data_IF_956179990378
#
_entry.id   IF_956179990378
#
_cell.length_a   1.000
_cell.length_b   1.000
_cell.length_c   1.000
_cell.angle_alpha   90.00
_cell.angle_beta   90.00
_cell.angle_gamma   90.00
#
_symmetry.space_group_name_H-M   'P 1'
#
loop_
_entity.id
_entity.type
_entity.pdbx_description
1 polymer ?
#
# COMPACT_ATOMS: atom_id res chain seq x y z
N UNK A 1 -27.82 -21.89 53.68
CA UNK A 1 -27.71 -23.61 53.14
C UNK A 1 -26.80 -22.90 51.45
N UNK A 2 -26.28 -23.95 51.61
CA UNK A 2 -25.33 -24.71 50.37
C UNK A 2 -24.21 -22.73 49.99
N UNK A 3 -22.89 -23.49 50.33
CA UNK A 3 -21.65 -23.22 49.55
C UNK A 3 -21.03 -23.77 48.40
N UNK A 4 -20.58 -23.23 47.43
CA UNK A 4 -19.12 -23.74 47.01
C UNK A 4 -19.33 -23.38 45.72
N UNK A 5 -18.02 -23.41 45.00
CA UNK A 5 -17.39 -22.87 43.57
C UNK A 5 -16.38 -24.16 43.07
N UNK A 6 -16.46 -24.34 42.03
CA UNK A 6 -15.14 -24.39 41.54
C UNK A 6 -13.86 -23.94 39.88
N UNK A 7 -13.32 -24.27 40.22
CA UNK A 7 -11.84 -23.67 39.55
C UNK A 7 -11.68 -24.86 38.73
N UNK A 8 -11.09 -23.97 37.37
CA UNK A 8 -10.67 -25.26 35.88
C UNK A 8 -9.26 -24.73 35.66
N UNK A 9 -8.20 -24.78 36.08
CA UNK A 9 -6.68 -24.57 35.66
C UNK A 9 -6.72 -25.52 34.31
N UNK A 10 -6.22 -25.06 33.16
CA UNK A 10 -5.83 -26.02 32.18
C UNK A 10 -4.17 -25.59 31.81
N UNK A 11 -3.47 -27.19 32.38
CA UNK A 11 -2.43 -27.76 32.54
C UNK A 11 -2.05 -28.19 30.92
N UNK A 12 -0.97 -27.91 29.93
CA UNK A 12 -0.70 -28.56 28.64
C UNK A 12 0.64 -29.66 29.16
N UNK A 13 0.17 -30.26 29.53
CA UNK A 13 1.86 -31.92 29.85
C UNK A 13 1.90 -32.09 28.33
N UNK A 14 3.23 -31.82 28.50
CA UNK A 14 3.81 -32.72 27.24
C UNK A 14 3.77 -34.44 27.57
N UNK A 15 3.66 -34.92 26.61
CA UNK A 15 3.79 -36.72 26.38
C UNK A 15 4.82 -37.07 25.25
N UNK A 16 6.01 -37.29 25.93
CA UNK A 16 7.02 -38.22 24.66
C UNK A 16 6.09 -39.79 25.24
N UNK A 17 6.38 -39.90 23.60
CA UNK A 17 6.46 -41.73 23.61
C UNK A 17 7.36 -42.59 22.89
N UNK A 18 8.41 -43.00 23.70
CA UNK A 18 9.38 -44.23 23.17
C UNK A 18 9.28 -45.45 23.77
N UNK A 19 8.04 -46.25 23.30
CA UNK A 19 8.68 -47.85 23.31
C UNK A 19 8.77 -48.85 21.77
N UNK A 20 9.67 -49.73 22.10
CA UNK A 20 9.91 -50.39 20.81
C UNK A 20 9.86 -51.76 20.75
N UNK A 21 10.57 -52.35 20.17
CA UNK A 21 10.66 -54.26 20.19
C UNK A 21 10.15 -54.74 19.31
N UNK A 22 10.43 -55.35 18.25
CA UNK A 22 11.79 -55.46 17.90
C UNK A 22 11.51 -57.13 17.03
N UNK A 23 13.24 -57.31 16.62
CA UNK A 23 13.69 -58.49 15.66
C UNK A 23 13.46 -58.36 14.47
N UNK A 24 14.14 -58.40 13.22
CA UNK A 24 15.14 -59.40 13.23
C UNK A 24 16.62 -58.95 12.01
N UNK A 25 17.10 -59.48 11.51
CA UNK A 25 18.41 -60.37 12.08
C UNK A 25 19.99 -59.83 12.17
N UNK A 26 21.18 -59.89 11.45
CA UNK A 26 22.16 -60.20 11.50
C UNK A 26 22.82 -59.81 9.77
N UNK A 27 23.74 -58.94 9.92
CA UNK A 27 25.37 -59.43 8.42
C UNK A 27 26.14 -57.90 8.82
N UNK A 28 27.13 -57.73 8.73
CA UNK A 28 28.23 -58.26 9.32
C UNK A 28 29.54 -56.79 9.08
N UNK A 29 29.45 -56.80 9.96
CA UNK A 29 31.10 -55.91 10.18
C UNK A 29 32.19 -56.48 10.26
N UNK A 30 33.64 -56.01 10.54
CA UNK A 30 34.75 -54.54 10.53
C UNK A 30 35.13 -54.18 9.35
N UNK A 31 36.03 -52.75 9.82
CA UNK A 31 36.87 -52.53 10.61
C UNK A 31 37.20 -50.95 10.39
N UNK A 32 36.81 -50.52 10.95
CA UNK A 32 37.58 -48.87 11.79
C UNK A 32 38.59 -48.22 11.05
N UNK A 33 38.68 -46.82 10.56
CA UNK A 33 39.83 -46.25 10.62
C UNK A 33 39.45 -44.90 11.61
N UNK A 34 39.94 -44.29 12.10
CA UNK A 34 39.92 -43.10 13.18
C UNK A 34 41.22 -42.20 12.90
N UNK A 35 40.53 -40.52 12.53
CA UNK A 35 41.63 -39.50 12.27
C UNK A 35 41.00 -38.19 12.87
N UNK A 36 41.31 -37.56 13.77
CA UNK A 36 40.93 -36.30 14.22
C UNK A 36 42.02 -35.51 13.88
N UNK A 37 41.85 -33.99 13.79
CA UNK A 37 42.40 -32.89 13.42
C UNK A 37 41.45 -31.70 11.93
N UNK A 38 41.37 -30.86 12.19
CA UNK A 38 41.98 -29.77 13.24
C UNK A 38 41.32 -28.23 12.53
N UNK A 39 40.50 -27.52 13.68
CA UNK A 39 40.50 -26.24 13.41
C UNK A 39 41.27 -25.05 12.82
N UNK A 40 41.80 -24.50 11.72
CA UNK A 40 42.40 -23.64 11.18
C UNK A 40 42.64 -23.59 9.77
N UNK A 41 41.77 -22.73 9.40
CA UNK A 41 42.14 -21.95 8.19
C UNK A 41 40.96 -21.13 7.75
N UNK A 42 41.23 -19.79 8.96
CA UNK A 42 40.41 -18.98 8.85
C UNK A 42 40.64 -17.36 8.59
N UNK A 43 42.22 -17.41 7.42
CA UNK A 43 42.91 -16.40 7.35
C UNK A 43 43.61 -16.69 5.75
N UNK A 44 44.03 -15.63 4.98
CA UNK A 44 44.35 -15.52 3.62
C UNK A 44 43.54 -16.03 2.67
N UNK A 45 42.38 -15.08 2.60
CA UNK A 45 41.93 -14.89 1.26
C UNK A 45 41.25 -13.65 0.93
N UNK A 46 42.23 -12.62 1.53
CA UNK A 46 42.01 -10.78 1.06
C UNK A 46 43.18 -10.62 1.46
N UNK A 47 44.01 -10.67 -0.19
CA UNK A 47 45.22 -9.83 -0.59
C UNK A 47 45.39 -10.25 -1.85
N UNK A 48 44.61 -9.18 -2.76
CA UNK A 48 45.25 -8.81 -4.45
C UNK A 48 44.07 -8.68 -5.03
N UNK A 49 43.44 -7.35 -5.05
CA UNK A 49 42.47 -6.60 -6.26
C UNK A 49 42.33 -5.28 -6.02
N UNK A 50 43.44 -4.37 -5.83
CA UNK A 50 43.46 -2.61 -5.54
C UNK A 50 44.86 -2.54 -5.99
N UNK A 51 44.63 -2.08 -7.36
CA UNK A 51 45.66 -1.57 -7.86
C UNK A 51 45.71 -1.10 -9.22
N UNK A 52 44.56 0.29 -9.60
CA UNK A 52 45.20 1.20 -10.29
C UNK A 52 44.12 1.92 -10.51
N UNK A 53 44.45 3.63 -10.39
CA UNK A 53 44.07 4.51 -10.68
C UNK A 53 44.67 5.69 -9.24
N UNK A 54 44.98 6.82 -10.19
CA UNK A 54 45.92 8.02 -9.39
C UNK A 54 45.10 8.80 -8.79
N UNK A 55 45.55 9.77 -7.70
CA UNK A 55 45.50 10.98 -6.94
C UNK A 55 46.39 11.35 -7.66
N UNK A 56 45.54 12.92 -7.81
CA UNK A 56 45.96 14.44 -8.35
C UNK A 56 44.84 15.62 -7.53
N UNK A 57 45.57 15.80 -6.23
CA UNK A 57 44.78 16.94 -5.34
C UNK A 57 44.47 18.40 -6.52
N UNK A 58 43.53 18.69 -6.26
CA UNK A 58 43.34 20.38 -6.04
C UNK A 58 42.23 21.08 -5.06
N UNK A 59 42.74 21.80 -4.41
CA UNK A 59 41.70 22.27 -3.17
C UNK A 59 40.37 23.21 -3.50
N UNK A 60 39.65 23.84 -3.13
CA UNK A 60 39.01 24.81 -2.88
C UNK A 60 37.94 24.40 -1.87
N UNK A 61 38.06 25.39 -0.63
CA UNK A 61 37.01 25.23 0.23
C UNK A 61 36.75 26.84 0.56
N UNK A 62 35.99 27.71 0.00
CA UNK A 62 35.56 28.79 1.15
C UNK A 62 33.98 29.43 0.37
N UNK A 63 33.03 29.46 1.72
CA UNK A 63 32.21 30.48 1.27
C UNK A 63 31.12 31.34 0.28
N UNK A 64 29.96 30.78 0.87
CA UNK A 64 28.71 31.33 1.03
C UNK A 64 27.66 31.28 2.30
N UNK A 65 28.45 32.19 2.66
CA UNK A 65 27.14 32.68 3.89
C UNK A 65 26.32 34.28 3.09
N UNK A 66 25.12 33.76 3.40
CA UNK A 66 23.87 34.65 2.63
C UNK A 66 23.61 35.46 3.41
N UNK A 67 23.22 36.14 4.33
CA UNK A 67 23.11 36.72 5.02
C UNK A 67 20.98 36.94 4.52
N UNK A 68 20.23 36.39 5.34
CA UNK A 68 18.57 36.61 5.73
C UNK A 68 18.43 38.33 6.55
N UNK A 69 17.73 38.91 5.95
CA UNK A 69 17.80 40.11 6.99
C UNK A 69 15.91 39.81 7.10
N UNK A 70 15.81 40.65 8.66
CA UNK A 70 14.25 40.55 9.24
C UNK A 70 14.47 41.83 9.74
N UNK A 71 13.70 42.50 10.50
CA UNK A 71 12.28 43.29 10.14
C UNK A 71 11.92 44.16 10.20
N UNK A 72 11.11 44.69 9.00
CA UNK A 72 10.35 46.14 9.25
C UNK A 72 9.16 46.15 8.73
N UNK A 73 8.03 47.32 9.02
CA UNK A 73 6.87 47.23 8.72
C UNK A 73 5.12 46.11 9.06
N UNK A 74 5.09 46.76 10.55
CA UNK A 74 3.76 45.65 11.16
C UNK A 74 2.65 47.35 11.33
N UNK A 75 1.75 47.53 10.74
CA UNK A 75 0.92 49.00 10.87
C UNK A 75 -0.27 48.40 12.54
N UNK A 76 0.13 48.70 13.28
CA UNK A 76 -1.51 48.52 14.22
C UNK A 76 -2.46 48.74 13.61
N UNK A 77 -3.58 48.20 13.63
CA UNK A 77 -5.05 48.24 13.87
C UNK A 77 -6.18 47.65 14.86
N UNK A 78 -6.00 48.39 15.98
CA UNK A 78 -7.07 47.93 16.69
C UNK A 78 -8.50 47.59 16.54
N UNK A 79 -9.22 46.49 16.85
CA UNK A 79 -10.51 46.43 16.60
C UNK A 79 -11.20 45.61 17.80
N UNK A 80 -12.44 45.67 17.91
CA UNK A 80 -12.81 45.65 19.75
C UNK A 80 -14.02 45.21 19.57
N UNK A 81 -13.38 43.67 20.86
CA UNK A 81 -14.84 43.01 21.45
C UNK A 81 -15.54 42.00 20.64
N UNK A 82 -15.19 41.09 21.35
CA UNK A 82 -16.06 39.79 21.73
C UNK A 82 -15.81 39.06 22.81
N UNK A 83 -15.58 38.82 23.73
CA UNK A 83 -15.54 37.96 24.96
C UNK A 83 -15.98 36.46 24.74
N UNK A 84 -16.52 35.52 23.98
CA UNK A 84 -16.89 34.55 24.66
C UNK A 84 -16.61 33.52 25.26
N UNK A 85 -16.44 33.35 26.56
CA UNK A 85 -16.41 32.45 27.72
C UNK A 85 -16.51 30.95 27.07
N UNK A 86 -15.52 30.22 26.95
CA UNK A 86 -15.72 28.92 26.57
C UNK A 86 -15.73 28.46 28.10
N UNK A 87 -16.54 27.74 28.80
CA UNK A 87 -16.20 27.17 29.94
C UNK A 87 -15.25 25.94 29.57
N UNK A 88 -13.68 25.53 29.87
CA UNK A 88 -13.16 24.47 29.68
C UNK A 88 -13.78 23.49 30.49
N UNK A 89 -14.38 21.86 29.77
CA UNK A 89 -14.36 20.99 30.42
C UNK A 89 -13.09 20.25 30.93
N UNK A 90 -12.54 20.54 32.27
CA UNK A 90 -11.83 19.12 32.59
C UNK A 90 -11.97 17.69 32.97
N UNK A 91 -11.76 17.41 31.02
CA UNK A 91 -11.80 15.62 31.62
C UNK A 91 -10.55 15.12 32.32
N UNK A 92 -10.86 14.48 32.87
CA UNK A 92 -9.62 13.57 34.00
C UNK A 92 -8.99 12.71 32.90
N UNK A 93 -7.78 12.57 33.28
CA UNK A 93 -6.54 11.70 32.90
C UNK A 93 -7.24 10.13 32.96
N UNK A 94 -7.25 9.82 32.44
CA UNK A 94 -7.03 8.02 32.10
C UNK A 94 -6.64 7.57 30.35
N UNK A 95 -5.41 6.94 31.00
CA UNK A 95 -4.61 6.62 29.74
C UNK A 95 -5.30 5.76 28.71
N UNK A 96 -6.00 6.86 27.51
CA UNK A 96 -6.23 6.52 25.84
C UNK A 96 -4.69 6.74 25.04
N UNK A 97 -4.93 5.50 24.24
CA UNK A 97 -4.02 5.80 23.14
C UNK A 97 -4.33 6.58 22.64
N UNK A 98 -3.70 7.84 21.74
CA UNK A 98 -3.64 9.15 21.09
C UNK A 98 -4.70 8.69 19.93
N UNK A 99 -6.13 9.19 19.97
CA UNK A 99 -6.98 9.25 18.68
C UNK A 99 -6.65 10.51 18.05
N UNK A 100 -5.78 10.29 17.14
CA UNK A 100 -5.48 10.94 16.12
C UNK A 100 -6.54 10.73 14.75
N UNK A 101 -7.29 11.65 14.70
CA UNK A 101 -8.16 12.05 14.01
C UNK A 101 -8.02 12.18 12.61
N UNK A 102 -7.62 10.82 11.84
CA UNK A 102 -6.90 10.89 10.43
C UNK A 102 -7.84 11.07 9.62
N UNK A 103 -7.68 12.04 8.97
CA UNK A 103 -8.18 12.49 7.85
C UNK A 103 -8.49 11.49 6.53
N UNK A 104 -9.59 10.82 6.33
CA UNK A 104 -9.80 10.26 4.91
C UNK A 104 -9.98 11.30 4.00
N UNK A 105 -8.25 10.59 3.04
CA UNK A 105 -7.95 10.64 1.80
C UNK A 105 -9.07 10.38 0.79
N UNK A 106 -9.37 11.43 -0.49
CA UNK A 106 -9.79 10.52 -1.67
C UNK A 106 -8.50 10.25 -2.23
N UNK A 107 -8.36 9.26 -2.83
CA UNK A 107 -6.95 8.94 -3.98
C UNK A 107 -7.34 8.43 -5.51
N UNK A 108 -7.45 9.81 -6.15
CA UNK A 108 -7.59 9.20 -7.34
C UNK A 108 -6.76 8.59 -8.20
N UNK A 109 -7.64 7.55 -9.21
CA UNK A 109 -7.29 6.96 -10.13
C UNK A 109 -7.09 7.56 -11.57
N UNK A 110 -5.93 6.80 -12.76
CA UNK A 110 -5.80 6.87 -13.91
C UNK A 110 -5.34 5.21 -14.46
N UNK A 111 -6.88 4.73 -14.67
CA UNK A 111 -6.02 3.40 -14.85
C UNK A 111 -6.31 3.16 -16.44
N UNK A 112 -4.79 2.79 -17.40
CA UNK A 112 -4.33 2.65 -18.76
C UNK A 112 -4.76 1.28 -19.49
N UNK A 113 -4.97 1.37 -20.68
CA UNK A 113 -5.23 0.42 -21.44
C UNK A 113 -4.94 0.29 -22.59
N UNK A 114 -3.99 0.30 -23.47
CA UNK A 114 -3.75 0.32 -25.17
C UNK A 114 -3.33 2.28 -25.30
N UNK A 115 -2.69 2.61 -24.00
CA UNK A 115 -2.14 3.96 -23.96
C UNK A 115 -3.47 4.95 -23.76
N UNK A 116 -4.14 4.47 -23.47
CA UNK A 116 -5.82 5.31 -23.20
C UNK A 116 -6.30 5.29 -21.98
N UNK A 117 -6.69 5.89 -21.53
CA UNK A 117 -7.51 5.69 -19.45
C UNK A 117 -9.03 5.34 -20.28
N UNK A 118 -9.18 4.26 -19.40
CA UNK A 118 -10.00 3.53 -19.22
C UNK A 118 -10.85 3.05 -18.20
N UNK A 119 -12.14 3.03 -17.76
CA UNK A 119 -12.53 1.91 -16.80
C UNK A 119 -13.31 1.11 -17.24
N UNK A 120 -13.34 0.09 -16.56
CA UNK A 120 -13.25 -1.27 -16.71
C UNK A 120 -14.46 -2.36 -15.66
N UNK A 121 -15.03 -3.15 -16.17
CA UNK A 121 -15.58 -4.07 -14.72
C UNK A 121 -14.66 -4.85 -14.80
N UNK A 122 -14.14 -5.04 -13.38
CA UNK A 122 -13.04 -5.95 -13.38
C UNK A 122 -13.12 -7.55 -13.32
N UNK A 123 -13.55 -7.85 -13.01
CA UNK A 123 -14.32 -9.38 -13.52
C UNK A 123 -14.28 -9.67 -15.07
N UNK A 124 -13.99 -8.74 -15.80
CA UNK A 124 -13.53 -9.15 -17.50
C UNK A 124 -12.04 -9.36 -17.82
N UNK A 125 -11.51 -9.32 -17.30
CA UNK A 125 -10.13 -9.52 -17.65
C UNK A 125 -9.30 -10.60 -18.07
N UNK A 126 -9.61 -11.54 -19.32
CA UNK A 126 -9.78 -12.74 -19.45
C UNK A 126 -8.33 -12.37 -20.68
N UNK A 127 -7.01 -13.27 -20.29
CA UNK A 127 -6.15 -13.34 -21.56
C UNK A 127 -7.17 -14.34 -21.86
N UNK A 128 -7.19 -14.27 -23.53
CA UNK A 128 -7.37 -15.21 -24.54
C UNK A 128 -7.30 -15.02 -26.00
N UNK A 129 -5.83 -15.16 -26.22
CA UNK A 129 -5.80 -14.85 -27.58
C UNK A 129 -5.90 -15.72 -28.55
N UNK A 130 -7.44 -16.39 -28.11
CA UNK A 130 -8.07 -17.44 -29.22
C UNK A 130 -9.43 -17.15 -28.85
N UNK A 131 -9.93 -16.61 -27.74
CA UNK A 131 -11.57 -15.93 -27.41
C UNK A 131 -11.67 -14.88 -27.85
N UNK A 132 -12.33 -14.50 -28.26
CA UNK A 132 -12.77 -13.01 -28.47
C UNK A 132 -14.05 -12.23 -28.28
N UNK A 133 -13.94 -12.24 -26.56
CA UNK A 133 -14.68 -12.26 -25.51
C UNK A 133 -13.69 -11.16 -25.56
N UNK A 134 -14.68 -9.22 -25.84
CA UNK A 134 -13.88 -8.02 -25.43
C UNK A 134 -13.95 -7.85 -23.66
N UNK A 135 -12.88 -6.89 -23.18
CA UNK A 135 -12.38 -6.33 -22.61
C UNK A 135 -13.66 -5.83 -21.81
N UNK A 136 -15.18 -5.10 -20.82
CA UNK A 136 -15.85 -5.11 -20.71
C UNK A 136 -15.54 -3.36 -20.28
N UNK A 137 -15.67 -2.68 -21.13
CA UNK A 137 -15.15 -1.41 -20.65
C UNK A 137 -16.03 -0.24 -20.08
N UNK A 138 -16.45 -0.11 -19.04
CA UNK A 138 -17.23 0.62 -18.35
C UNK A 138 -17.37 2.44 -19.32
N UNK A 139 -16.36 2.97 -19.56
CA UNK A 139 -15.52 4.27 -20.10
C UNK A 139 -14.56 4.05 -21.17
N UNK A 140 -14.13 5.10 -21.50
CA UNK A 140 -12.88 5.00 -22.54
C UNK A 140 -12.87 7.09 -22.82
N UNK A 141 -12.16 7.15 -22.11
CA UNK A 141 -11.97 8.74 -22.33
C UNK A 141 -10.79 9.48 -23.52
N UNK A 142 -12.31 10.08 -23.75
CA UNK A 142 -10.83 11.36 -24.80
C UNK A 142 -9.66 12.26 -24.57
N UNK A 143 -9.65 12.52 -23.17
CA UNK A 143 -8.43 12.90 -22.40
C UNK A 143 -7.46 12.26 -21.95
N UNK A 144 -6.50 13.24 -22.31
CA UNK A 144 -4.95 12.59 -21.65
C UNK A 144 -5.10 12.01 -20.66
N UNK A 145 -3.62 11.15 -20.07
CA UNK A 145 -3.44 11.13 -18.94
C UNK A 145 -2.86 12.16 -17.95
N UNK A 146 -2.32 13.22 -18.80
CA UNK A 146 -1.98 14.49 -18.25
C UNK A 146 -3.05 15.34 -17.78
N UNK A 147 -4.29 14.98 -18.66
CA UNK A 147 -5.37 16.03 -18.47
C UNK A 147 -5.60 15.46 -16.96
N UNK A 148 -5.92 14.44 -16.52
CA UNK A 148 -6.66 13.91 -15.31
C UNK A 148 -5.46 14.17 -14.16
N UNK A 149 -4.15 14.37 -14.48
CA UNK A 149 -3.22 14.75 -13.58
C UNK A 149 -3.10 15.84 -13.30
N UNK A 150 -3.40 16.52 -14.12
CA UNK A 150 -3.39 18.39 -14.13
C UNK A 150 -4.08 18.61 -13.17
N UNK A 151 -5.63 18.12 -13.57
CA UNK A 151 -6.93 17.96 -12.64
C UNK A 151 -6.31 17.66 -11.09
N UNK A 152 -6.12 16.43 -10.92
CA UNK A 152 -5.77 15.91 -9.69
C UNK A 152 -4.98 16.87 -8.75
N UNK A 153 -3.83 16.98 -9.21
CA UNK A 153 -2.89 18.40 -9.06
C UNK A 153 -3.44 19.80 -8.70
N UNK A 154 -4.15 20.65 -9.43
CA UNK A 154 -5.17 21.31 -9.22
C UNK A 154 -6.17 21.42 -8.14
N UNK A 155 -6.47 19.92 -7.70
CA UNK A 155 -7.08 20.30 -6.50
C UNK A 155 -6.23 19.51 -5.61
N UNK A 156 -5.06 19.42 -5.64
CA UNK A 156 -3.52 18.80 -4.62
C UNK A 156 -3.68 17.61 -3.95
N UNK A 157 -4.55 16.64 -4.48
CA UNK A 157 -4.50 15.20 -4.63
C UNK A 157 -3.39 14.04 -4.41
N UNK A 158 -3.02 13.91 -3.71
CA UNK A 158 -1.86 13.14 -3.70
C UNK A 158 -1.77 11.61 -3.21
N UNK A 159 -1.15 10.95 -3.56
CA UNK A 159 -0.90 9.41 -4.10
C UNK A 159 -2.28 8.91 -4.79
N UNK A 160 -2.56 9.53 -6.09
CA UNK A 160 -3.43 8.93 -6.55
C UNK A 160 -2.46 7.94 -7.42
N UNK A 161 -3.25 7.05 -8.05
CA UNK A 161 -2.54 6.08 -8.45
C UNK A 161 -2.64 5.42 -10.18
N UNK A 162 -1.82 5.38 -11.17
CA UNK A 162 -1.35 5.36 -12.29
C UNK A 162 -1.66 3.60 -12.95
N UNK A 163 -2.74 3.10 -12.74
CA UNK A 163 -2.61 1.57 -13.36
C UNK A 163 -2.20 1.42 -15.21
N UNK A 164 -1.63 0.73 -15.02
CA UNK A 164 -1.15 -0.04 -16.62
C UNK A 164 -1.76 -1.69 -17.05
N UNK A 165 -2.97 -1.27 -17.11
CA UNK A 165 -3.99 -2.46 -17.69
C UNK A 165 -3.11 -3.12 -18.67
N UNK A 166 -2.15 -2.74 -19.19
CA UNK A 166 -1.50 -3.59 -20.45
C UNK A 166 0.10 -3.43 -20.47
N UNK A 167 0.97 -4.17 -20.65
CA UNK A 167 2.59 -4.15 -20.59
C UNK A 167 2.76 -3.60 -22.36
N UNK A 168 2.12 -2.96 -22.72
CA UNK A 168 2.25 -2.22 -24.02
C UNK A 168 2.90 -1.07 -24.40
N UNK A 169 3.88 -0.44 -24.67
CA UNK A 169 4.65 0.64 -25.04
C UNK A 169 3.45 1.89 -25.03
N UNK A 170 2.16 1.71 -25.54
CA UNK A 170 1.72 2.98 -25.77
C UNK A 170 0.96 2.95 -24.09
N UNK A 171 0.72 2.31 -23.74
CA UNK A 171 0.36 2.15 -21.91
C UNK A 171 1.91 2.62 -20.95
N UNK A 172 2.84 2.49 -21.31
CA UNK A 172 4.07 2.37 -20.75
C UNK A 172 4.22 4.26 -21.04
N UNK A 173 4.12 4.73 -22.27
CA UNK A 173 3.82 6.47 -22.36
C UNK A 173 3.31 7.12 -21.86
N UNK A 174 1.65 6.41 -22.04
CA UNK A 174 0.37 6.78 -21.49
C UNK A 174 0.93 6.97 -19.57
N UNK A 175 1.28 6.41 -19.15
CA UNK A 175 1.80 6.21 -17.35
C UNK A 175 2.82 7.32 -17.28
N UNK A 176 4.01 7.49 -17.99
CA UNK A 176 5.03 8.43 -18.18
C UNK A 176 4.57 9.99 -18.30
N UNK A 177 3.43 9.83 -19.18
CA UNK A 177 2.83 11.58 -19.82
C UNK A 177 1.85 12.10 -18.25
N UNK A 178 1.04 10.96 -17.94
CA UNK A 178 0.53 11.28 -16.04
C UNK A 178 1.54 11.84 -15.03
N UNK A 179 2.62 11.25 -14.64
CA UNK A 179 3.53 11.29 -13.97
C UNK A 179 4.88 12.61 -13.85
N UNK A 180 4.92 12.93 -15.58
CA UNK A 180 5.80 13.88 -16.14
C UNK A 180 4.75 15.42 -15.32
N UNK A 181 3.22 15.10 -15.90
CA UNK A 181 1.99 16.35 -15.39
C UNK A 181 2.21 16.56 -14.27
N UNK A 182 2.15 15.63 -12.92
CA UNK A 182 2.34 15.28 -11.49
C UNK A 182 3.34 14.87 -10.68
N UNK A 183 4.58 15.35 -11.02
CA UNK A 183 5.93 14.61 -10.68
C UNK A 183 5.64 14.69 -8.39
N UNK A 184 5.99 13.38 -8.25
CA UNK A 184 5.42 13.00 -6.80
C UNK A 184 4.22 13.10 -6.07
N UNK A 185 3.22 13.50 -7.05
CA UNK A 185 1.47 13.34 -6.79
C UNK A 185 1.00 12.27 -6.64
N UNK A 186 1.57 10.86 -7.97
CA UNK A 186 0.71 9.81 -8.20
C UNK A 186 2.31 8.66 -8.22
N UNK A 187 1.29 7.40 -7.90
CA UNK A 187 2.07 6.53 -7.69
C UNK A 187 1.71 5.49 -9.32
N UNK A 188 2.43 4.74 -9.45
CA UNK A 188 2.31 4.02 -10.70
C UNK A 188 2.31 2.16 -10.49
N UNK A 189 1.64 1.66 -11.07
CA UNK A 189 1.36 -0.10 -11.13
C UNK A 189 1.04 -0.45 -12.30
N UNK A 190 1.02 -1.86 -12.29
CA UNK A 190 0.98 -2.75 -13.85
C UNK A 190 2.43 -2.99 -13.77
N UNK A 191 2.61 -4.18 -14.03
CA UNK A 191 4.20 -4.85 -14.52
C UNK A 191 5.05 -4.32 -14.12
N UNK A 192 5.57 -3.98 -13.01
CA UNK A 192 6.57 -3.18 -12.14
C UNK A 192 7.07 -4.45 -11.65
N UNK A 193 8.38 -4.58 -11.72
CA UNK A 193 9.65 -5.36 -11.26
C UNK A 193 10.98 -4.60 -10.94
N UNK A 194 11.98 -5.64 -10.80
CA UNK A 194 13.21 -5.11 -10.78
C UNK A 194 14.00 -4.29 -11.57
N UNK A 195 13.57 -4.84 -13.21
CA UNK A 195 14.25 -3.95 -13.94
C UNK A 195 13.91 -2.63 -14.12
N UNK A 196 12.66 -2.41 -13.86
CA UNK A 196 11.78 -0.77 -14.45
C UNK A 196 11.15 -0.34 -13.26
N UNK A 197 11.03 -0.35 -11.98
CA UNK A 197 10.95 -0.07 -10.58
C UNK A 197 11.53 1.76 -10.62
N UNK A 198 13.07 1.53 -10.55
CA UNK A 198 13.80 2.74 -10.66
C UNK A 198 13.50 3.50 -11.34
N UNK A 199 13.10 3.15 -12.81
CA UNK A 199 12.84 4.13 -13.84
C UNK A 199 11.90 4.81 -13.69
N UNK A 200 10.86 4.12 -13.26
CA UNK A 200 9.38 4.96 -12.90
C UNK A 200 9.60 5.76 -11.85
N UNK A 201 10.31 5.55 -10.71
CA UNK A 201 10.30 6.63 -9.62
C UNK A 201 11.31 8.02 -10.34
N UNK A 202 12.02 7.62 -10.86
CA UNK A 202 13.34 8.89 -11.65
C UNK A 202 12.43 9.71 -12.54
N UNK A 203 10.99 9.41 -13.75
CA UNK A 203 10.21 9.74 -13.88
C UNK A 203 8.86 10.30 -13.23
N UNK A 204 9.18 10.23 -11.89
CA UNK A 204 8.27 11.38 -11.44
C UNK A 204 7.01 10.63 -10.28
N UNK A 205 7.38 9.21 -10.46
CA UNK A 205 6.01 8.44 -9.70
C UNK A 205 7.05 8.48 -7.84
N UNK A 206 6.26 8.70 -7.16
CA UNK A 206 6.13 8.90 -5.35
C UNK A 206 6.22 7.67 -4.88
N UNK A 207 5.87 6.57 -5.63
CA UNK A 207 5.64 5.29 -5.85
C UNK A 207 5.64 4.23 -6.86
N UNK A 208 6.05 3.04 -6.47
CA UNK A 208 5.54 1.97 -7.31
C UNK A 208 4.62 1.20 -6.62
N UNK A 209 3.34 0.39 -7.42
CA UNK A 209 2.59 -0.35 -6.72
C UNK A 209 3.19 -2.14 -7.10
N UNK A 210 3.38 -2.69 -6.90
CA UNK A 210 3.45 -4.13 -7.15
C UNK A 210 2.66 -5.23 -6.90
N UNK A 211 2.54 -6.39 -7.19
CA UNK A 211 1.26 -7.35 -7.23
C UNK A 211 1.44 -8.47 -7.76
N UNK A 212 1.80 -9.03 -9.05
CA UNK A 212 1.86 -10.34 -9.87
C UNK A 212 3.82 -10.43 -9.63
N UNK A 213 4.40 -9.36 -9.75
CA UNK A 213 5.90 -10.00 -9.46
C UNK A 213 6.28 -10.24 -8.17
N UNK A 214 5.65 -9.97 -7.10
CA UNK A 214 5.78 -10.62 -5.32
C UNK A 214 4.82 -11.62 -5.44
N UNK A 215 3.90 -11.60 -5.24
CA UNK A 215 3.04 -12.97 -5.63
C UNK A 215 2.72 -13.83 -7.03
N UNK A 216 3.84 -14.76 -6.85
CA UNK A 216 3.32 -15.65 -7.88
C UNK A 216 3.11 -17.12 -7.63
N UNK A 217 2.36 -17.88 -8.32
CA UNK A 217 1.72 -19.00 -7.65
C UNK A 217 1.23 -19.17 -6.79
N UNK A 218 0.34 -18.40 -6.19
CA UNK A 218 -0.68 -17.92 -5.27
C UNK A 218 0.40 -18.08 -3.59
N UNK A 219 1.35 -17.81 -4.21
CA UNK A 219 2.46 -17.87 -2.83
C UNK A 219 3.18 -15.93 -2.52
N UNK A 220 3.81 -15.61 -1.68
CA UNK A 220 4.49 -14.15 -1.91
C UNK A 220 5.80 -14.65 -1.65
N UNK A 221 6.28 -14.23 -2.85
CA UNK A 221 8.30 -14.24 -3.20
C UNK A 221 8.67 -13.36 -2.27
N UNK A 222 9.01 -14.12 -0.88
CA UNK A 222 9.54 -12.94 -0.12
C UNK A 222 11.63 -12.53 -0.79
N UNK A 223 11.85 -13.26 -1.32
CA UNK A 223 12.95 -12.94 -2.04
C UNK A 223 12.77 -11.50 -2.93
N UNK A 224 11.72 -11.73 -4.12
CA UNK A 224 11.75 -10.67 -4.66
C UNK A 224 11.46 -9.42 -4.18
N UNK A 225 10.75 -9.58 -3.12
CA UNK A 225 9.83 -8.54 -2.56
C UNK A 225 11.06 -7.74 -1.54
N UNK A 226 12.34 -8.52 -0.78
CA UNK A 226 13.07 -7.98 -0.35
C UNK A 226 14.02 -6.96 -1.04
N UNK A 227 14.20 -7.75 -2.60
CA UNK A 227 15.05 -7.22 -3.49
C UNK A 227 14.46 -5.58 -3.80
N UNK A 228 13.18 -5.97 -4.01
CA UNK A 228 12.66 -4.51 -4.24
C UNK A 228 12.79 -3.26 -3.26
N UNK A 229 12.37 -4.45 -2.13
CA UNK A 229 12.74 -2.90 -0.40
C UNK A 229 14.22 -1.91 -0.53
N UNK A 230 14.92 -3.57 -0.75
CA UNK A 230 16.19 -2.82 -0.61
C UNK A 230 16.91 -1.79 -2.59
N UNK A 231 16.06 -1.98 -3.48
CA UNK A 231 16.21 -0.96 -4.55
C UNK A 231 15.50 0.15 -4.59
N UNK A 232 14.49 -0.19 -4.11
CA UNK A 232 13.59 1.39 -3.86
C UNK A 232 13.22 1.88 -2.44
N UNK A 233 13.36 1.63 -1.73
CA UNK A 233 13.20 2.02 -0.35
C UNK A 233 11.69 1.27 0.00
N UNK A 234 11.63 0.80 1.52
CA UNK A 234 9.80 0.81 1.79
C UNK A 234 8.74 2.09 1.30
N UNK A 235 9.68 3.25 1.32
CA UNK A 235 8.94 4.54 1.84
C UNK A 235 8.75 5.06 0.45
N UNK A 236 9.02 4.42 -0.62
CA UNK A 236 8.36 4.26 -2.23
C UNK A 236 8.07 3.17 -2.84
N UNK A 237 7.48 1.90 -2.06
CA UNK A 237 6.99 0.75 -2.52
C UNK A 237 5.47 0.37 -1.73
N UNK A 238 4.80 0.69 -2.87
CA UNK A 238 2.96 0.45 -2.17
C UNK A 238 2.89 -1.74 -2.93
N UNK A 239 2.01 -1.96 -1.86
CA UNK A 239 1.88 -3.63 -2.16
C UNK A 239 0.52 -3.74 -2.30
N UNK A 240 -0.16 -3.90 -3.76
CA UNK A 240 -1.64 -3.81 -4.19
C UNK A 240 -2.10 -5.44 -3.70
N UNK A 241 -3.02 -5.49 -2.73
CA UNK A 241 -3.64 -6.71 -2.56
C UNK A 241 -5.20 -7.07 -2.72
N UNK A 242 -5.26 -7.43 -4.03
CA UNK A 242 -6.87 -7.69 -4.53
C UNK A 242 -7.10 -8.87 -4.13
N UNK A 243 -8.51 -8.50 -3.20
CA UNK A 243 -8.99 -9.40 -2.53
C UNK A 243 -10.27 -10.00 -2.54
N UNK A 244 -10.18 -11.30 -2.21
CA UNK A 244 -11.64 -12.09 -2.21
C UNK A 244 -12.03 -12.96 -0.91
N UNK A 245 -13.69 -12.77 -0.66
CA UNK A 245 -13.66 -13.37 0.38
C UNK A 245 -14.10 -14.84 0.05
N UNK A 246 -13.27 -16.19 0.82
CA UNK A 246 -13.42 -17.19 0.66
C UNK A 246 -13.69 -18.15 1.65
N UNK A 247 -14.75 -18.91 2.17
CA UNK A 247 -14.94 -19.80 3.60
C UNK A 247 -14.86 -18.95 4.64
N UNK A 248 -15.45 -17.75 4.74
CA UNK A 248 -15.44 -16.82 5.46
C UNK A 248 -14.39 -15.16 5.61
N UNK A 249 -13.09 -15.71 5.27
CA UNK A 249 -12.03 -15.21 5.41
C UNK A 249 -11.86 -14.49 4.10
N UNK A 250 -10.76 -13.38 3.72
CA UNK A 250 -10.08 -12.63 3.04
C UNK A 250 -9.14 -13.01 2.44
N UNK A 251 -8.69 -13.47 1.17
CA UNK A 251 -7.56 -14.03 0.63
C UNK A 251 -7.40 -13.15 -0.68
N UNK A 252 -5.88 -13.04 -0.82
CA UNK A 252 -5.17 -12.28 -2.08
C UNK A 252 -5.58 -13.55 -3.28
N UNK A 253 -5.87 -12.42 -4.21
CA UNK A 253 -6.62 -13.24 -5.71
C UNK A 253 -5.31 -12.69 -6.73
N UNK A 254 -4.86 -13.34 -7.29
CA UNK A 254 -4.11 -13.20 -8.80
C UNK A 254 -3.94 -13.40 -9.98
N UNK A 255 -3.16 -13.39 -10.87
CA UNK A 255 -3.54 -13.44 -12.35
C UNK A 255 -5.29 -12.90 -12.59
N UNK A 256 -5.57 -12.02 -13.10
CA UNK A 256 -6.73 -11.07 -12.88
C UNK A 256 -7.43 -11.54 -12.10
N UNK A 257 -7.57 -11.76 -10.98
CA UNK A 257 -8.69 -12.24 -9.50
C UNK A 257 -8.86 -14.10 -10.28
N UNK A 258 -8.57 -14.62 -11.06
CA UNK A 258 -8.55 -16.11 -11.19
C UNK A 258 -7.47 -17.35 -9.92
N UNK A 259 -6.70 -16.65 -9.48
CA UNK A 259 -5.68 -17.91 -8.72
C UNK A 259 -6.10 -17.47 -7.68
N UNK A 260 -6.74 -17.93 -6.53
CA UNK A 260 -6.53 -17.77 -4.75
C UNK A 260 -5.17 -17.84 -4.75
N UNK A 261 -4.35 -17.63 -3.80
CA UNK A 261 -3.39 -17.58 -2.62
C UNK A 261 -3.24 -17.90 -1.46
N UNK A 262 -2.31 -18.46 -1.08
CA UNK A 262 -2.28 -18.94 0.38
C UNK A 262 -2.18 -17.94 1.36
N UNK A 263 -2.14 -16.77 0.79
CA UNK A 263 -1.87 -15.45 1.91
C UNK A 263 -3.62 -14.74 2.22
N UNK A 264 -3.77 -14.92 3.20
CA UNK A 264 -4.82 -14.29 4.20
C UNK A 264 -4.80 -12.69 3.85
N UNK A 265 -5.78 -12.10 4.11
CA UNK A 265 -5.57 -10.55 4.74
C UNK A 265 -6.14 -10.77 5.86
N UNK A 266 -5.68 -10.85 6.94
CA UNK A 266 -5.74 -10.82 8.58
C UNK A 266 -4.49 -10.09 8.68
N UNK A 267 -4.77 -9.84 10.50
CA UNK A 267 -3.49 -8.31 11.26
C UNK A 267 -2.30 -9.32 11.35
N UNK A 268 -2.14 -10.45 11.70
CA UNK A 268 -0.55 -11.11 11.30
C UNK A 268 -0.27 -11.28 9.82
N UNK A 269 -1.20 -11.30 8.69
CA UNK A 269 -0.73 -10.96 7.37
C UNK A 269 -0.10 -9.29 7.26
N UNK A 270 -1.09 -8.46 7.60
CA UNK A 270 -0.90 -6.84 7.19
C UNK A 270 0.36 -6.73 8.07
N UNK A 271 0.50 -6.86 9.74
CA UNK A 271 1.60 -7.20 10.12
C UNK A 271 3.04 -7.06 9.49
N UNK A 272 2.84 -8.16 9.19
CA UNK A 272 4.31 -9.13 8.27
C UNK A 272 4.59 -8.40 7.19
N UNK A 273 3.44 -7.82 6.14
CA UNK A 273 3.38 -6.80 4.72
C UNK A 273 3.95 -5.41 5.59
N UNK A 274 3.65 -4.67 6.21
CA UNK A 274 4.13 -3.76 6.71
C UNK A 274 5.40 -3.87 6.91
N UNK A 275 6.43 -4.20 6.99
CA UNK A 275 7.83 -4.36 7.10
C UNK A 275 8.34 -3.82 5.81
N UNK A 276 7.70 -4.34 5.03
CA UNK A 276 7.87 -4.28 3.12
C UNK A 276 7.46 -2.92 2.52
N UNK A 277 6.11 -2.18 3.02
CA UNK A 277 5.91 -1.29 1.90
C UNK A 277 5.19 0.02 2.72
N UNK A 278 5.52 0.63 2.19
CA UNK A 278 4.76 2.38 3.00
C UNK A 278 3.26 2.56 3.27
N UNK A 279 2.11 1.82 2.00
CA UNK A 279 0.92 1.81 2.07
C UNK A 279 0.62 0.74 1.80
N UNK A 280 -1.07 0.14 1.87
CA UNK A 280 -1.57 -0.82 0.84
C UNK A 280 -2.55 -0.14 0.09
N UNK A 281 -2.69 -0.94 -1.12
CA UNK A 281 -3.77 -0.79 -1.70
C UNK A 281 -4.56 -1.60 -1.86
N UNK A 282 -6.11 -1.57 -1.69
CA UNK A 282 -6.47 -3.29 -1.17
C UNK A 282 -7.62 -2.95 -2.22
N UNK A 283 -7.62 -3.41 -2.95
CA UNK A 283 -8.85 -4.10 -4.22
C UNK A 283 -10.19 -5.47 -3.95
N UNK A 284 -11.72 -4.57 -3.32
CA UNK A 284 -12.22 -5.33 -3.37
C UNK A 284 -13.02 -6.13 -3.89
N UNK A 285 -12.54 -7.04 -5.21
CA UNK A 285 -13.00 -7.70 -6.57
C UNK A 285 -14.35 -8.37 -6.81
N UNK A 286 -15.18 -8.73 -5.34
CA UNK A 286 -16.12 -8.97 -5.63
C UNK A 286 -17.11 -8.16 -5.94
N UNK A 287 -16.96 -6.66 -5.73
CA UNK A 287 -17.77 -5.41 -6.23
C UNK A 287 -17.10 -4.86 -6.82
N UNK A 288 -16.23 -4.12 -7.63
CA UNK A 288 -14.79 -3.62 -8.43
C UNK A 288 -15.45 -3.28 -9.66
N UNK A 289 -15.90 -2.06 -10.08
CA UNK A 289 -16.30 -2.15 -11.10
C UNK A 289 -17.75 -2.10 -11.36
N UNK A 290 -18.67 -2.50 -10.36
CA UNK A 290 -19.78 -2.68 -10.52
C UNK A 290 -20.82 -2.05 -9.97
N UNK A 291 -20.45 -0.88 -9.06
CA UNK A 291 -20.78 0.26 -8.82
C UNK A 291 -22.06 0.15 -8.04
N UNK A 292 -22.35 -1.51 -7.79
CA UNK A 292 -23.64 -2.12 -6.23
C UNK A 292 -23.04 -1.77 -4.85
N UNK A 293 -22.43 -0.97 -4.56
CA UNK A 293 -21.80 -0.83 -3.15
C UNK A 293 -20.44 -1.25 -2.50
N UNK A 294 -20.38 -0.63 -1.21
CA UNK A 294 -18.74 -1.46 -0.73
C UNK A 294 -19.28 -3.03 -0.68
N UNK A 295 -17.24 -3.18 -0.02
CA UNK A 295 -17.72 -4.17 0.65
C UNK A 295 -17.06 -3.99 2.39
N UNK A 296 -17.95 -3.60 2.97
CA UNK A 296 -18.00 -2.51 4.07
C UNK A 296 -17.05 -4.03 5.29
N UNK A 297 -17.19 -5.37 5.41
CA UNK A 297 -16.28 -6.01 6.42
C UNK A 297 -15.10 -6.21 5.81
N UNK A 298 -14.28 -6.27 4.89
CA UNK A 298 -13.48 -5.79 3.95
C UNK A 298 -12.64 -4.38 4.88
N UNK A 299 -13.81 -3.23 4.32
CA UNK A 299 -13.13 -2.15 4.83
C UNK A 299 -12.96 -1.89 6.95
N UNK A 300 -14.05 -2.40 7.65
CA UNK A 300 -13.83 -2.57 8.36
C UNK A 300 -12.56 -3.46 8.86
N UNK A 301 -11.84 -4.92 8.49
CA UNK A 301 -11.12 -5.60 8.65
C UNK A 301 -9.22 -4.27 8.64
N UNK A 302 -9.79 -4.11 7.05
CA UNK A 302 -8.31 -2.85 7.27
C UNK A 302 -8.21 -1.64 8.25
N UNK A 303 -9.39 -1.13 8.75
CA UNK A 303 -9.34 -0.04 9.69
C UNK A 303 -9.03 -0.47 11.09
N UNK A 304 -9.09 -1.95 11.37
CA UNK A 304 -9.01 -2.01 12.64
C UNK A 304 -7.98 -2.36 12.62
N UNK A 305 -7.26 -3.61 11.49
CA UNK A 305 -5.41 -4.47 11.51
C UNK A 305 -4.63 -3.43 10.56
N UNK A 306 -5.10 -2.52 9.91
CA UNK A 306 -3.46 -2.03 8.92
C UNK A 306 -2.87 -1.64 10.29
N UNK A 307 -1.33 -1.71 9.85
CA UNK A 307 -0.82 -0.74 10.69
C UNK A 307 0.12 0.44 10.19
N UNK A 308 -0.47 0.34 8.89
CA UNK A 308 0.54 1.33 7.36
C UNK A 308 -1.11 2.09 7.06
N UNK A 309 -0.43 3.48 6.42
CA UNK A 309 -2.05 3.37 5.51
C UNK A 309 -2.50 2.81 4.64
N UNK A 310 -3.54 2.49 4.26
CA UNK A 310 -4.28 1.73 3.08
C UNK A 310 -5.40 2.40 2.97
N UNK A 311 -5.35 2.11 1.20
CA UNK A 311 -5.98 2.76 0.11
C UNK A 311 -7.24 1.49 -0.22
N UNK A 312 -8.12 1.94 0.07
CA UNK A 312 -9.53 0.62 -0.79
C UNK A 312 -10.22 1.17 -2.24
N UNK A 313 -10.19 0.29 -2.59
CA UNK A 313 -10.19 0.70 -4.11
C UNK A 313 -12.27 -0.70 -4.36
N UNK A 314 -12.85 0.05 -4.15
CA UNK A 314 -13.99 -1.12 -4.98
C UNK A 314 -15.53 -0.49 -4.68
N UNK A 315 -16.13 -0.99 -5.54
CA UNK A 315 -18.00 -0.80 -5.18
C UNK A 315 -18.46 0.08 -4.79
N UNK A 316 -18.31 1.30 -4.88
CA UNK A 316 -18.37 2.52 -4.54
C UNK A 316 -19.41 3.12 -5.87
N UNK A 317 -20.88 3.74 -5.26
CA UNK A 317 -21.43 4.14 -6.15
C UNK A 317 -22.07 5.95 -5.66
N UNK A 318 -21.56 6.03 -4.37
CA UNK A 318 -22.63 7.08 -4.27
C UNK A 318 -21.67 8.14 -2.98
N UNK A 319 -21.86 9.36 -2.37
CA UNK A 319 -21.44 9.85 -1.68
C UNK A 319 -21.93 9.34 -0.41
N UNK A 320 -22.44 8.52 0.19
CA UNK A 320 -23.02 7.72 1.45
C UNK A 320 -21.95 6.64 1.46
N UNK A 321 -21.45 5.89 0.47
CA UNK A 321 -20.38 5.03 0.62
C UNK A 321 -18.69 5.27 1.06
N UNK A 322 -19.18 6.95 1.08
CA UNK A 322 -17.35 7.56 1.42
C UNK A 322 -17.22 7.53 2.95
N UNK A 323 -18.76 8.18 3.17
CA UNK A 323 -19.03 8.36 4.86
C UNK A 323 -19.07 6.44 5.63
N UNK A 324 -19.86 5.58 4.37
CA UNK A 324 -19.42 4.42 5.06
C UNK A 324 -18.09 3.95 5.79
N UNK A 325 -17.38 3.91 4.39
CA UNK A 325 -15.45 3.34 4.10
C UNK A 325 -15.25 4.10 5.58
N UNK A 326 -15.47 5.59 5.51
CA UNK A 326 -15.06 6.32 6.33
C UNK A 326 -15.17 6.06 8.26
N UNK A 327 -16.11 5.46 8.40
CA UNK A 327 -16.92 5.17 9.65
C UNK A 327 -16.38 3.53 9.81
N UNK A 328 -16.64 2.71 8.50
CA UNK A 328 -16.26 1.06 9.07
C UNK A 328 -14.63 1.24 9.24
N UNK A 329 -13.88 1.72 8.21
CA UNK A 329 -12.54 1.65 8.52
C UNK A 329 -12.10 2.87 9.51
N UNK A 330 -12.72 3.10 10.41
CA UNK A 330 -12.17 3.72 11.31
C UNK A 330 -11.39 5.31 11.36
N UNK A 331 -12.15 6.00 10.41
CA UNK A 331 -11.43 6.92 9.63
C UNK A 331 -9.85 6.59 9.47
N UNK A 332 -8.78 5.94 9.02
CA UNK A 332 -7.66 4.84 8.71
C UNK A 332 -7.29 4.09 7.31
N UNK A 333 -8.77 4.14 6.47
CA UNK A 333 -8.71 3.44 5.48
C UNK A 333 -9.53 4.88 4.10
N UNK A 334 -8.49 5.06 3.61
CA UNK A 334 -8.22 6.52 2.05
C UNK A 334 -9.18 5.56 1.11
N UNK A 335 -10.09 5.72 0.29
CA UNK A 335 -11.08 5.29 -0.86
C UNK A 335 -10.36 6.27 -2.08
N UNK A 336 -10.18 5.42 -3.18
CA UNK A 336 -10.31 5.53 -4.64
C UNK A 336 -11.72 4.95 -5.44
N UNK A 337 -12.09 6.01 -6.01
CA UNK A 337 -12.98 5.88 -6.73
C UNK A 337 -13.26 6.03 -7.90
N UNK A 338 -13.24 5.06 -8.83
CA UNK A 338 -12.91 5.04 -10.84
C UNK A 338 -14.29 4.89 -11.18
N UNK A 339 -14.75 3.89 -11.52
CA UNK A 339 -16.27 3.90 -12.42
C UNK A 339 -17.21 5.07 -12.39
N UNK A 340 -17.54 5.03 -11.35
CA UNK A 340 -18.58 5.63 -10.22
C UNK A 340 -18.58 7.34 -10.49
N UNK A 341 -17.32 7.83 -11.02
CA UNK A 341 -16.82 9.39 -11.24
C UNK A 341 -17.86 9.99 -12.32
N UNK A 342 -18.61 10.96 -12.48
CA UNK A 342 -18.50 11.58 -13.87
C UNK A 342 -17.33 11.75 -15.09
N UNK A 343 -16.31 12.26 -14.22
CA UNK A 343 -15.05 12.12 -15.21
C UNK A 343 -14.34 10.72 -15.95
N UNK A 344 -15.47 9.93 -15.43
CA UNK A 344 -14.83 8.69 -16.26
C UNK A 344 -16.30 7.79 -16.47
N UNK A 345 -17.34 8.57 -16.84
CA UNK A 345 -19.01 8.29 -17.30
C UNK A 345 -19.81 7.66 -16.38
N UNK A 346 -19.66 7.91 -15.48
CA UNK A 346 -20.66 7.55 -14.01
C UNK A 346 -21.71 9.16 -13.99
N UNK A 347 -22.24 8.74 -12.53
CA UNK A 347 -23.15 10.07 -12.26
C UNK A 347 -22.91 10.15 -10.98
N UNK A 348 -21.23 10.36 -9.96
CA UNK A 348 -21.34 10.55 -9.03
C UNK A 348 -20.37 11.56 -9.34
N UNK A 349 -20.78 13.43 -8.89
CA UNK A 349 -20.08 14.51 -9.25
C UNK A 349 -18.26 14.24 -8.62
N UNK A 350 -17.43 14.27 -9.23
CA UNK A 350 -16.24 14.61 -8.98
C UNK A 350 -15.33 15.37 -8.32
N UNK A 351 -16.25 16.63 -8.51
CA UNK A 351 -16.12 17.89 -7.56
C UNK A 351 -16.64 17.85 -5.94
N UNK A 352 -18.04 16.72 -5.88
CA UNK A 352 -18.31 16.78 -4.76
C UNK A 352 -17.61 16.52 -3.52
N UNK A 353 -16.94 15.07 -4.12
CA UNK A 353 -15.93 13.92 -3.93
C UNK A 353 -14.24 14.65 -3.52
N UNK A 354 -14.26 15.48 -4.49
CA UNK A 354 -12.97 16.85 -4.09
C UNK A 354 -13.39 17.39 -2.61
N UNK A 355 -14.57 18.49 -2.93
CA UNK A 355 -15.02 19.06 -1.55
C UNK A 355 -15.45 18.30 -0.21
N UNK A 356 -16.22 16.73 -0.75
CA UNK A 356 -15.52 16.28 0.65
C UNK A 356 -14.40 15.51 1.06
N UNK A 357 -13.14 15.45 0.04
CA UNK A 357 -11.73 15.47 0.36
C UNK A 357 -11.50 16.84 1.51
N UNK A 358 -11.42 17.61 1.00
CA UNK A 358 -10.67 18.79 1.09
C UNK A 358 -11.40 19.15 2.54
N UNK A 359 -12.82 18.76 2.83
CA UNK A 359 -13.19 19.08 4.09
C UNK A 359 -12.51 17.86 5.56
N UNK A 360 -12.12 16.92 5.23
CA UNK A 360 -11.70 16.18 5.98
C UNK A 360 -10.24 16.46 6.40
N UNK A 361 -9.48 16.61 5.29
CA UNK A 361 -8.12 17.77 5.40
C UNK A 361 -8.61 18.90 6.89
N UNK A 362 -9.12 19.48 6.91
CA UNK A 362 -9.66 20.45 7.37
C UNK A 362 -9.48 19.98 9.02
N UNK A 363 -10.45 18.61 9.46
CA UNK A 363 -10.82 18.67 10.22
C UNK A 363 -9.65 17.77 11.03
N UNK A 364 -8.36 17.45 10.32
CA UNK A 364 -7.41 16.59 10.77
C UNK A 364 -6.47 17.39 10.89
N UNK A 365 -6.44 19.02 10.53
CA UNK A 365 -5.16 19.42 11.17
C UNK A 365 -5.65 20.42 12.55
N UNK A 366 -7.42 20.72 12.47
CA UNK A 366 -7.79 21.45 13.95
C UNK A 366 -7.75 20.10 14.72
N UNK A 367 -7.96 19.06 14.56
CA UNK A 367 -7.50 17.99 15.89
C UNK A 367 -5.64 18.09 15.85
N UNK A 368 -5.07 17.82 15.38
CA UNK A 368 -3.78 18.62 15.21
C UNK A 368 -3.21 19.80 15.89
N UNK A 369 -4.29 21.04 15.72
CA UNK A 369 -3.95 21.95 16.73
C UNK A 369 -4.49 22.02 17.84
N UNK A 370 -4.93 21.50 18.41
CA UNK A 370 -5.85 21.52 19.40
C UNK A 370 -5.64 21.13 20.82
N UNK A 371 -4.00 19.99 20.93
CA UNK A 371 -3.30 19.72 21.84
C UNK A 371 -1.89 20.30 22.04
#
# INVERSE_FOLDING_TARGET
MRLCPCDGVFEAAVRCRAIGLGARARESLPPWQSVEHSCRSAALALSRWLAAAPVVWWRMASKYVARVPSPWWAPQRRLVGSWVSVCSVKCGALGGRDVVCAAVSFRPCIDIHKGKVKQIVGSTLRDSSNDGMELVTNFESDKSPAEFAKSYKEDELLGGHVIMLGSDPASQAAALEALHAYPGGLQVGGGINLQNAMSYLNEGASHVIVTSYVLSDGKMNIERLTKLVELVGKQRLVLDLSCRKKDGRYTIVTDRWQKFSDVFVDEPALEYLAAFADEFLVHGVDVEGKRLGIDEELVELLGHHSPIPVTYAGGVSTMDDLERIKKAGKSRVDVTVGSALDIFGGDLPYKDVVLWHKKQSMVGQVSRNMW
#
